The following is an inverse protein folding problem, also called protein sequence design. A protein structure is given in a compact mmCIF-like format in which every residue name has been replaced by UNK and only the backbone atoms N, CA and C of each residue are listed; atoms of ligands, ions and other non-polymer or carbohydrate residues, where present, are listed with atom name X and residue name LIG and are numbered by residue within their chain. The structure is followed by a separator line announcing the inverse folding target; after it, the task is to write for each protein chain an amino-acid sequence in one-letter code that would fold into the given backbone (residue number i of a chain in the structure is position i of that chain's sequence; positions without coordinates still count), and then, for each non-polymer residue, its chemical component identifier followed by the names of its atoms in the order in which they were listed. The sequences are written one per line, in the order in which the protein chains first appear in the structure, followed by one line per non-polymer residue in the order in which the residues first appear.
data_IF_205760173458
#
_entry.id   IF_205760173458
#
_cell.length_a   1.000
_cell.length_b   1.000
_cell.length_c   1.000
_cell.angle_alpha   90.00
_cell.angle_beta   90.00
_cell.angle_gamma   90.00
#
_symmetry.space_group_name_H-M   'P 1'
#
loop_
_entity.id
_entity.type
_entity.pdbx_description
1 polymer ?
#
# COMPACT_ATOMS: atom_id res chain seq x y z
N UNK A 1 44.69 -17.05 27.06
CA UNK A 1 44.70 -15.91 26.23
C UNK A 1 43.63 -15.90 25.65
N UNK A 2 43.16 -14.76 25.85
CA UNK A 2 41.45 -14.24 25.05
C UNK A 2 41.83 -13.73 23.99
N UNK A 3 41.62 -14.68 23.10
CA UNK A 3 41.42 -13.86 21.47
C UNK A 3 40.06 -12.93 21.77
N UNK A 4 40.60 -11.51 21.64
CA UNK A 4 39.49 -10.81 21.06
C UNK A 4 38.55 -11.13 19.84
N UNK A 5 37.18 -11.47 20.33
CA UNK A 5 36.23 -11.35 19.03
C UNK A 5 36.62 -10.28 18.22
N UNK A 6 36.79 -10.26 17.17
CA UNK A 6 36.47 -8.89 16.07
C UNK A 6 35.73 -8.45 15.96
N UNK A 7 35.42 -6.51 16.80
CA UNK A 7 34.35 -6.10 16.69
C UNK A 7 33.56 -5.54 15.44
N UNK A 8 33.87 -6.36 14.42
CA UNK A 8 34.06 -5.61 12.87
C UNK A 8 32.40 -6.02 12.07
N UNK A 9 31.79 -7.52 13.40
CA UNK A 9 30.71 -7.32 13.04
C UNK A 9 29.52 -6.42 13.53
N UNK A 10 29.96 -5.48 12.81
CA UNK A 10 29.05 -3.75 13.12
C UNK A 10 27.97 -4.34 11.64
N UNK A 11 27.02 -4.44 11.53
CA UNK A 11 26.22 -4.79 10.46
C UNK A 11 25.87 -3.23 10.44
N UNK A 12 26.85 -2.67 9.63
CA UNK A 12 27.06 -1.22 8.85
C UNK A 12 26.18 -1.62 7.69
N UNK A 13 26.04 -2.56 7.45
CA UNK A 13 25.09 -2.56 5.86
C UNK A 13 24.02 -3.19 5.71
N UNK A 14 22.92 -2.76 6.77
CA UNK A 14 21.31 -2.25 7.14
C UNK A 14 21.60 -1.00 5.90
N UNK A 15 21.40 -1.51 4.72
CA UNK A 15 20.83 -0.57 3.70
C UNK A 15 19.22 -0.64 3.86
N UNK A 16 18.75 0.46 4.21
CA UNK A 16 17.29 0.58 4.28
C UNK A 16 16.99 0.15 3.08
N UNK A 17 16.02 -1.05 2.61
CA UNK A 17 15.44 -1.49 1.35
C UNK A 17 14.14 -0.39 1.59
N UNK A 18 14.55 0.50 0.41
CA UNK A 18 13.58 1.95 0.35
C UNK A 18 11.90 1.59 0.39
N UNK A 19 11.50 1.57 2.12
CA UNK A 19 10.09 1.14 2.14
C UNK A 19 8.87 1.51 1.45
N UNK A 20 8.50 0.87 0.65
CA UNK A 20 7.64 0.80 -0.34
C UNK A 20 7.69 1.49 -1.34
N UNK A 21 7.68 1.60 -2.62
CA UNK A 21 8.27 1.90 -3.78
C UNK A 21 7.18 3.58 -3.94
N UNK A 22 5.77 2.83 -3.69
CA UNK A 22 4.97 3.44 -3.93
C UNK A 22 3.57 4.70 -2.92
N UNK A 23 3.28 5.49 -2.49
CA UNK A 23 2.43 5.44 -1.54
C UNK A 23 1.09 5.71 -2.55
N UNK A 24 -0.84 4.71 -1.74
CA UNK A 24 -1.77 4.41 -2.33
C UNK A 24 -2.11 5.54 -1.42
N UNK A 25 -3.16 6.48 -1.92
CA UNK A 25 -3.69 7.94 -1.40
C UNK A 25 -5.03 7.55 -2.25
N UNK A 26 -6.46 7.59 -1.03
CA UNK A 26 -7.15 8.68 -1.43
C UNK A 26 -7.55 9.20 -2.02
N UNK A 27 -8.44 9.80 -2.95
CA UNK A 27 -8.85 10.91 -3.36
C UNK A 27 -9.66 11.51 -2.77
N UNK A 28 -9.95 12.79 -2.55
CA UNK A 28 -11.01 13.68 -1.46
C UNK A 28 -12.17 12.80 -1.89
N UNK A 29 -13.28 13.35 -0.56
CA UNK A 29 -14.47 12.68 -0.71
C UNK A 29 -14.60 11.24 -0.56
N UNK A 30 -13.45 10.85 -1.23
CA UNK A 30 -13.92 9.34 -1.06
C UNK A 30 -14.77 8.33 0.65
N UNK A 31 -15.92 8.28 0.22
CA UNK A 31 -16.12 7.11 1.65
C UNK A 31 -15.71 6.24 1.57
N UNK A 32 -15.28 5.80 2.93
CA UNK A 32 -14.22 4.99 3.06
C UNK A 32 -15.05 4.30 4.66
N UNK A 33 -15.82 2.70 4.21
CA UNK A 33 -15.86 2.08 5.51
C UNK A 33 -14.74 0.65 5.47
N UNK A 34 -15.00 -0.02 6.80
CA UNK A 34 -13.67 -0.98 7.25
C UNK A 34 -14.99 -2.03 7.67
N UNK A 35 -15.18 -3.75 6.67
CA UNK A 35 -16.25 -4.17 7.16
C UNK A 35 -15.58 -5.47 6.32
N UNK A 36 -16.30 -6.87 6.39
CA UNK A 36 -16.04 -8.40 5.49
C UNK A 36 -16.96 -8.42 4.33
N UNK A 37 -17.75 -6.92 4.14
CA UNK A 37 -18.57 -7.36 3.28
C UNK A 37 -18.87 -5.98 2.33
N UNK A 38 -19.58 -5.96 1.24
CA UNK A 38 -19.28 -4.12 0.70
C UNK A 38 -20.57 -3.63 1.64
N UNK A 39 -20.44 -2.63 1.36
CA UNK A 39 -21.05 -1.59 2.51
C UNK A 39 -21.76 -0.86 1.26
N UNK A 40 -22.77 -0.59 1.52
CA UNK A 40 -24.52 0.57 0.65
C UNK A 40 -23.68 2.09 0.89
N UNK A 41 -23.56 2.44 0.46
CA UNK A 41 -23.29 3.95 0.64
C UNK A 41 -21.65 4.73 0.40
N UNK A 42 -20.74 3.33 0.11
CA UNK A 42 -19.54 3.44 0.36
C UNK A 42 -18.67 3.72 -1.02
N UNK A 43 -18.05 4.24 -1.06
CA UNK A 43 -17.04 4.39 -2.28
C UNK A 43 -16.06 3.16 -2.33
N UNK A 44 -15.53 2.68 -1.13
CA UNK A 44 -14.17 1.72 -0.93
C UNK A 44 -15.03 1.29 0.61
N UNK A 45 -15.06 -0.39 0.63
CA UNK A 45 -15.19 -0.64 1.67
C UNK A 45 -13.77 -1.33 1.81
N UNK A 46 -12.62 -1.42 2.56
CA UNK A 46 -11.53 -2.18 2.64
C UNK A 46 -12.14 -3.62 3.93
N UNK A 47 -11.49 -4.79 2.91
CA UNK A 47 -11.63 -5.95 4.07
C UNK A 47 -10.91 -5.96 5.78
N UNK A 48 -11.87 -5.99 6.48
CA UNK A 48 -11.01 -5.93 7.43
C UNK A 48 -9.93 -6.88 7.54
N UNK A 49 -9.37 -7.71 7.60
CA UNK A 49 -8.17 -8.16 7.31
C UNK A 49 -7.14 -7.67 7.13
N UNK A 50 -7.20 -6.36 6.16
CA UNK A 50 -6.36 -6.01 5.52
C UNK A 50 -5.46 -5.05 7.22
N UNK A 51 -6.37 -4.34 7.70
CA UNK A 51 -5.78 -3.74 8.60
C UNK A 51 -4.96 -4.47 9.98
N UNK A 52 -5.55 -6.02 10.23
CA UNK A 52 -4.51 -6.73 11.27
C UNK A 52 -3.52 -6.68 11.36
N UNK A 53 -2.60 -6.87 10.52
CA UNK A 53 -1.17 -6.48 9.82
C UNK A 53 -0.67 -5.26 9.74
N UNK A 54 0.17 -4.80 10.33
CA UNK A 54 1.44 -4.04 10.16
C UNK A 54 1.99 -3.92 8.66
N UNK A 55 2.00 -5.01 8.34
CA UNK A 55 2.45 -5.71 7.30
C UNK A 55 2.35 -6.59 6.90
N UNK A 56 2.34 -7.41 5.31
CA UNK A 56 1.97 -8.49 4.78
C UNK A 56 1.94 -8.43 3.26
N UNK A 57 1.95 -9.72 2.63
CA UNK A 57 2.41 -10.27 1.28
C UNK A 57 0.98 -10.46 0.56
N UNK A 58 0.70 -9.06 -0.31
CA UNK A 58 -1.07 -9.38 -0.90
C UNK A 58 -0.78 -10.41 -2.66
N UNK A 59 -1.25 -11.42 -2.80
CA UNK A 59 -1.37 -11.93 -3.92
C UNK A 59 -2.39 -11.49 -4.93
N UNK A 60 -2.83 -11.48 -5.67
CA UNK A 60 -3.78 -11.21 -6.79
C UNK A 60 -5.09 -12.02 -6.56
N UNK A 61 -5.03 -13.61 -5.86
CA UNK A 61 -6.11 -13.55 -5.54
C UNK A 61 -6.96 -13.23 -4.04
N UNK A 62 -6.09 -12.76 -3.28
CA UNK A 62 -6.60 -11.86 -2.02
C UNK A 62 -7.51 -10.83 -2.38
N UNK A 63 -8.30 -10.53 -1.25
CA UNK A 63 -9.25 -9.52 -1.67
C UNK A 63 -8.97 -8.76 -0.91
N UNK A 64 -8.61 -7.20 -1.10
CA UNK A 64 -8.24 -6.42 -0.28
C UNK A 64 -9.74 -5.70 0.25
N UNK A 65 -10.76 -5.76 -0.94
CA UNK A 65 -11.97 -4.99 -0.23
C UNK A 65 -12.78 -4.52 -1.87
N UNK A 66 -13.53 -4.16 -1.83
CA UNK A 66 -14.75 -3.49 -2.91
C UNK A 66 -14.67 -1.99 -2.98
N UNK A 67 -15.45 -1.81 -4.24
CA UNK A 67 -15.39 -0.80 -4.65
C UNK A 67 -16.68 -0.58 -5.00
N UNK A 68 -17.07 1.12 -5.57
CA UNK A 68 -18.45 1.46 -6.03
C UNK A 68 -18.21 1.30 -7.33
N UNK A 69 -19.09 1.59 -8.32
CA UNK A 69 -19.14 2.07 -10.15
C UNK A 69 -17.90 2.67 -10.05
N UNK A 70 -17.60 4.01 -9.48
CA UNK A 70 -16.01 4.73 -9.69
C UNK A 70 -14.99 3.75 -9.88
N UNK A 71 -14.67 2.79 -8.95
CA UNK A 71 -13.60 1.69 -8.84
C UNK A 71 -12.00 2.33 -8.51
N UNK A 72 -11.60 2.02 -9.66
CA UNK A 72 -10.04 2.81 -9.08
C UNK A 72 -10.30 3.87 -8.86
N UNK A 73 -10.77 5.00 -9.96
CA UNK A 73 -10.76 6.46 -9.65
C UNK A 73 -11.00 6.94 -8.52
N UNK A 74 -11.02 6.33 -7.65
CA UNK A 74 -11.02 6.62 -5.93
C UNK A 74 -9.56 7.03 -5.33
N UNK A 75 -8.39 5.88 -6.17
CA UNK A 75 -7.33 6.33 -5.84
C UNK A 75 -6.35 6.91 -6.56
N UNK A 76 -4.87 7.34 -5.99
CA UNK A 76 -4.31 7.88 -6.29
C UNK A 76 -2.75 7.46 -6.12
N UNK A 77 -1.71 7.11 -7.19
CA UNK A 77 -1.05 6.38 -6.46
C UNK A 77 0.56 7.13 -6.38
N UNK A 78 1.50 7.51 -6.03
CA UNK A 78 2.81 8.87 -5.85
C UNK A 78 4.18 7.68 -6.13
N UNK A 79 5.06 8.02 -6.16
CA UNK A 79 6.38 7.56 -6.36
C UNK A 79 7.00 7.84 -4.87
N UNK A 80 7.32 7.17 -4.04
CA UNK A 80 8.04 7.42 -2.82
C UNK A 80 9.81 7.78 -2.95
N UNK A 81 10.11 8.83 -3.47
CA UNK A 81 11.36 9.25 -3.91
C UNK A 81 11.81 9.95 -2.62
N UNK A 82 13.03 9.28 -2.57
CA UNK A 82 14.01 9.97 -1.37
C UNK A 82 14.97 11.35 -2.52
N UNK A 83 14.14 11.91 -2.15
CA UNK A 83 14.91 13.27 -2.02
C UNK A 83 15.96 13.34 -3.19
N UNK A 84 15.85 13.30 -4.09
CA UNK A 84 16.92 13.55 -5.37
C UNK A 84 15.76 14.34 -6.82
N UNK A 85 15.80 14.95 -6.51
CA UNK A 85 15.24 16.21 -7.61
C UNK A 85 15.44 15.94 -9.08
N UNK A 86 14.96 14.51 -9.67
CA UNK A 86 14.57 14.00 -10.68
C UNK A 86 12.86 13.80 -10.48
N UNK A 87 12.30 14.53 -11.03
CA UNK A 87 10.93 14.94 -12.13
C UNK A 87 10.82 14.00 -12.48
N UNK A 88 10.66 12.22 -12.42
CA UNK A 88 10.04 11.78 -13.15
C UNK A 88 8.61 11.83 -13.42
N UNK A 89 8.37 12.60 -14.43
CA UNK A 89 6.48 12.58 -14.57
C UNK A 89 5.84 12.13 -15.17
N UNK A 90 6.27 10.51 -15.22
CA UNK A 90 5.69 9.79 -15.19
C UNK A 90 4.30 9.37 -14.22
N UNK A 91 2.97 9.50 -14.91
CA UNK A 91 1.89 9.48 -14.23
C UNK A 91 1.57 8.02 -14.12
N UNK A 92 1.56 7.84 -12.16
CA UNK A 92 1.38 6.50 -12.20
C UNK A 92 -0.41 6.23 -12.02
N UNK A 93 -0.53 5.33 -12.43
CA UNK A 93 -2.05 5.01 -12.62
C UNK A 93 -2.40 4.18 -12.20
N UNK A 94 -3.41 3.91 -10.86
CA UNK A 94 -4.22 2.79 -10.01
C UNK A 94 -4.37 1.38 -10.71
N UNK A 95 -4.27 0.94 -11.96
CA UNK A 95 -4.54 0.06 -12.83
C UNK A 95 -3.45 -0.86 -13.21
N UNK A 96 -2.31 0.26 -12.94
CA UNK A 96 -0.90 -0.87 -12.89
C UNK A 96 -0.64 -1.93 -11.89
N UNK A 97 -1.15 -1.52 -11.13
CA UNK A 97 -1.02 -2.18 -9.55
C UNK A 97 -2.13 -2.93 -8.91
N UNK A 98 -3.83 -2.48 -9.01
CA UNK A 98 -4.59 -2.98 -8.66
C UNK A 98 -5.64 -3.20 -9.49
N UNK A 99 -6.43 -4.11 -9.11
CA UNK A 99 -7.97 -4.36 -10.35
C UNK A 99 -9.07 -4.11 -9.20
N UNK A 100 -10.33 -4.28 -10.15
CA UNK A 100 -11.14 -3.59 -10.08
C UNK A 100 -12.68 -4.83 -10.19
N UNK A 101 -11.98 -5.75 -11.05
CA UNK A 101 -12.89 -6.63 -11.39
C UNK A 101 -13.98 -7.08 -10.63
N UNK A 102 -15.06 -6.95 -11.31
CA UNK A 102 -16.55 -7.28 -10.52
C UNK A 102 -16.60 -6.48 -9.57
N UNK A 103 -15.69 -4.90 -8.94
CA UNK A 103 -16.33 -4.19 -7.82
C UNK A 103 -15.45 -4.78 -7.05
N UNK A 104 -14.59 -5.84 -6.87
CA UNK A 104 -13.33 -6.53 -5.97
C UNK A 104 -12.07 -5.69 -6.26
N UNK A 105 -11.71 -5.27 -5.05
CA UNK A 105 -10.43 -4.56 -5.22
C UNK A 105 -9.63 -5.75 -4.94
N UNK A 106 -8.46 -6.15 -5.90
CA UNK A 106 -7.03 -6.89 -5.75
C UNK A 106 -5.63 -6.21 -6.20
N UNK A 107 -4.49 -6.55 -5.99
CA UNK A 107 -3.38 -6.59 -6.10
C UNK A 107 -3.55 -6.85 -7.88
N UNK A 108 -2.53 -6.29 -8.57
CA UNK A 108 -2.26 -7.25 -10.31
C UNK A 108 -1.42 -8.08 -10.48
N UNK A 109 -0.39 -8.19 -9.23
CA UNK A 109 0.77 -8.84 -8.86
C UNK A 109 0.82 -9.20 -7.38
N UNK A 110 1.99 -9.87 -7.15
CA UNK A 110 2.23 -10.13 -5.65
C UNK A 110 2.58 -8.74 -5.20
N UNK A 111 2.63 -8.55 -3.80
CA UNK A 111 2.82 -6.85 -3.82
C UNK A 111 2.77 -6.61 -1.87
N UNK A 112 4.47 -6.35 -1.86
CA UNK A 112 4.15 -6.02 -0.14
C UNK A 112 3.93 -5.01 0.21
N UNK A 113 2.94 -4.75 0.72
CA UNK A 113 1.80 -3.58 1.64
C UNK A 113 2.34 -3.45 3.11
N UNK A 114 2.84 -2.61 3.57
CA UNK A 114 3.35 -1.60 4.61
C UNK A 114 1.74 -0.50 5.09
N UNK A 115 1.11 -0.73 6.00
CA UNK A 115 -0.15 0.34 7.03
C UNK A 115 0.50 1.21 7.06
N UNK A 116 0.14 2.52 6.65
CA UNK A 116 0.33 4.06 7.26
C UNK A 116 -0.82 4.86 8.21
N UNK A 117 -1.87 3.93 7.94
CA UNK A 117 -2.91 4.58 8.89
C UNK A 117 -3.82 3.29 8.82
N UNK A 118 -4.84 3.35 9.75
CA UNK A 118 -6.24 2.10 9.77
C UNK A 118 -6.93 2.81 10.08
N UNK A 119 -7.22 4.05 10.50
CA UNK A 119 -8.45 4.52 10.81
C UNK A 119 -9.05 5.18 9.42
N UNK A 120 -10.28 5.52 9.08
CA UNK A 120 -10.63 6.64 8.07
C UNK A 120 -9.93 7.78 8.11
N UNK A 121 -9.95 8.27 9.11
CA UNK A 121 -9.47 9.73 9.07
C UNK A 121 -8.10 10.21 8.36
N UNK A 122 -7.17 9.58 9.41
CA UNK A 122 -6.02 8.59 9.03
C UNK A 122 -5.45 8.40 7.41
N UNK A 123 -6.31 7.41 7.08
CA UNK A 123 -6.13 6.96 5.71
C UNK A 123 -6.51 8.50 4.45
N UNK A 124 -7.78 9.37 4.66
CA UNK A 124 -7.55 10.52 4.11
C UNK A 124 -6.82 11.30 4.06
N UNK A 125 -6.28 11.74 5.33
CA UNK A 125 -5.29 12.10 5.71
C UNK A 125 -3.59 12.21 4.87
N UNK A 126 -3.33 10.60 5.13
CA UNK A 126 -1.91 10.45 4.92
C UNK A 126 -1.60 9.61 4.13
N UNK A 127 -2.86 8.69 3.70
CA UNK A 127 -2.51 8.01 2.41
C UNK A 127 -3.03 6.51 3.21
N UNK A 128 -3.27 5.40 2.61
CA UNK A 128 -3.69 4.11 3.36
C UNK A 128 -2.04 2.90 3.66
N UNK A 129 -1.49 3.07 2.17
CA UNK A 129 -0.31 2.36 2.53
C UNK A 129 0.47 2.58 1.99
N UNK A 130 2.12 2.32 2.34
CA UNK A 130 3.21 1.99 1.08
C UNK A 130 3.30 0.88 0.68
N UNK A 131 3.51 0.61 -0.95
CA UNK A 131 3.61 -0.80 -1.24
C UNK A 131 5.05 -0.78 -2.23
N UNK A 132 5.07 -1.92 -2.42
CA UNK A 132 6.52 -2.49 -3.50
C UNK A 132 5.73 -3.72 -4.08
N UNK A 133 5.59 -3.96 -5.44
CA UNK A 133 5.28 -5.02 -6.50
C UNK A 133 6.42 -6.33 -6.25
N UNK A 134 6.27 -7.44 -5.83
CA UNK A 134 7.78 -8.32 -5.93
C UNK A 134 7.53 -8.95 -6.93
N UNK A 135 8.85 -9.31 -7.16
CA UNK A 135 9.12 -10.16 -8.78
C UNK A 135 8.79 -11.48 -8.11
#
# INVERSE_FOLDING_TARGET
MLTLVNNTDANDDIVPEAHGLYRLHLKPNTQMAIENKPVFGANITLHSSVLKHDNFVATPDNILGWLDHCGLSHFAVKAETDNSESEDTSVLLPSQFLNAEGGILRVTAPTRIYLISKTPIDINKRGLCLFTPVK
#
